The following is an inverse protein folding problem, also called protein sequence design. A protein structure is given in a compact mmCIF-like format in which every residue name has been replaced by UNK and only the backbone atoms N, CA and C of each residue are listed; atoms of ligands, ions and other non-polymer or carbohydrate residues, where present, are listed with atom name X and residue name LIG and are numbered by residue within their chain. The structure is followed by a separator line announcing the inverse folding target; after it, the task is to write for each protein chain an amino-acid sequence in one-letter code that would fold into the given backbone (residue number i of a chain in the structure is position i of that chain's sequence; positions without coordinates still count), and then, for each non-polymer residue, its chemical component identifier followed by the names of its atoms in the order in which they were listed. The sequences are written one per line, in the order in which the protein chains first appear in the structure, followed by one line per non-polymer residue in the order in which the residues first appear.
data_IF_354853945319
#
_entry.id   IF_354853945319
#
_cell.length_a   1.000
_cell.length_b   1.000
_cell.length_c   1.000
_cell.angle_alpha   90.00
_cell.angle_beta   90.00
_cell.angle_gamma   90.00
#
_symmetry.space_group_name_H-M   'P 1'
#
loop_
_entity.id
_entity.type
_entity.pdbx_description
1 polymer ?
#
# COMPACT_ATOMS: atom_id res chain seq x y z
N UNK A 1 48.87 -22.00 -21.37
CA UNK A 1 47.99 -22.32 -20.41
C UNK A 1 48.01 -21.31 -19.01
N UNK A 2 49.39 -20.27 -18.81
CA UNK A 2 49.55 -19.70 -17.70
C UNK A 2 48.47 -18.63 -17.39
N UNK A 3 48.44 -17.73 -19.00
CA UNK A 3 47.51 -17.04 -18.93
C UNK A 3 46.37 -16.88 -18.97
N UNK A 4 45.39 -18.05 -18.59
CA UNK A 4 43.94 -18.25 -18.62
C UNK A 4 43.86 -18.26 -16.48
N UNK A 5 44.95 -18.89 -15.96
CA UNK A 5 45.11 -19.29 -14.34
C UNK A 5 45.40 -17.76 -13.76
N UNK A 6 45.67 -17.10 -14.37
CA UNK A 6 46.15 -15.56 -14.17
C UNK A 6 44.47 -14.72 -13.65
N UNK A 7 43.70 -14.53 -14.70
CA UNK A 7 42.66 -14.45 -14.76
C UNK A 7 41.84 -14.71 -14.11
N UNK A 8 41.77 -16.11 -13.64
CA UNK A 8 40.75 -16.89 -12.80
C UNK A 8 41.15 -16.46 -11.37
N UNK A 9 42.03 -16.02 -10.95
CA UNK A 9 42.89 -15.85 -9.78
C UNK A 9 42.15 -14.42 -9.47
N UNK A 10 42.40 -13.56 -10.34
CA UNK A 10 42.43 -11.78 -10.43
C UNK A 10 40.80 -11.81 -10.01
N UNK A 11 39.73 -12.75 -10.66
CA UNK A 11 38.28 -12.93 -10.63
C UNK A 11 37.91 -13.20 -9.13
N UNK A 12 38.58 -14.28 -8.43
CA UNK A 12 38.11 -14.91 -7.27
C UNK A 12 38.88 -14.11 -6.29
N UNK A 13 39.88 -12.93 -5.97
CA UNK A 13 40.40 -11.85 -5.43
C UNK A 13 39.04 -10.88 -5.55
N UNK A 14 38.65 -10.37 -6.55
CA UNK A 14 37.56 -9.08 -6.34
C UNK A 14 36.45 -9.39 -5.64
N UNK A 15 35.92 -11.09 -5.94
CA UNK A 15 34.32 -11.25 -4.97
C UNK A 15 34.82 -11.50 -3.82
N UNK A 16 36.15 -11.46 -2.90
CA UNK A 16 36.29 -11.60 -1.73
C UNK A 16 36.44 -10.53 -1.34
N UNK A 17 37.14 -9.05 -1.77
CA UNK A 17 36.53 -8.03 -1.52
C UNK A 17 35.52 -7.38 -0.97
N UNK A 18 34.51 -7.97 -2.14
CA UNK A 18 33.21 -7.50 -1.84
C UNK A 18 32.24 -7.85 -0.62
N UNK A 19 32.83 -8.94 -0.26
CA UNK A 19 32.27 -9.59 1.14
C UNK A 19 33.13 -9.30 1.96
N UNK A 20 34.32 -8.65 2.18
CA UNK A 20 34.58 -7.78 3.34
C UNK A 20 34.49 -6.32 3.76
N UNK A 21 34.37 -5.34 2.32
CA UNK A 21 33.39 -4.20 2.12
C UNK A 21 32.11 -4.49 2.27
N UNK A 22 31.19 -5.31 2.65
CA UNK A 22 29.71 -5.81 3.00
C UNK A 22 29.84 -5.74 3.83
N UNK A 23 30.76 -6.65 4.86
CA UNK A 23 31.00 -7.02 6.23
C UNK A 23 31.10 -5.68 6.99
N UNK A 24 32.17 -4.68 6.37
CA UNK A 24 32.47 -2.99 7.27
C UNK A 24 31.15 -1.89 7.27
N UNK A 25 30.48 -2.44 6.33
CA UNK A 25 29.48 -1.31 6.01
C UNK A 25 28.12 -1.78 7.11
N UNK A 26 28.31 -3.04 7.69
CA UNK A 26 27.48 -3.17 8.45
C UNK A 26 27.64 -3.24 10.03
N UNK A 27 29.14 -2.72 10.10
CA UNK A 27 29.74 -2.87 11.15
C UNK A 27 29.75 -0.89 11.25
N UNK A 28 29.49 -0.18 10.81
CA UNK A 28 29.10 1.14 10.89
C UNK A 28 27.69 2.14 11.39
N UNK A 29 26.68 1.14 11.17
CA UNK A 29 25.75 1.51 11.77
C UNK A 29 24.94 0.46 13.15
N UNK A 30 25.78 1.19 14.19
CA UNK A 30 25.62 0.19 15.49
C UNK A 30 24.47 0.56 16.41
N UNK A 31 23.39 1.79 16.01
CA UNK A 31 22.28 2.37 16.73
C UNK A 31 20.54 2.18 16.30
N UNK A 32 20.75 1.16 15.34
CA UNK A 32 18.93 1.11 14.97
C UNK A 32 18.35 0.06 15.57
N UNK A 33 19.46 -1.08 15.74
CA UNK A 33 18.71 -2.42 16.19
C UNK A 33 18.84 -2.65 17.70
N UNK A 34 18.12 -1.60 18.64
CA UNK A 34 17.76 -2.06 19.93
C UNK A 34 16.95 -2.92 19.82
N UNK A 35 17.24 -4.38 20.06
CA UNK A 35 16.02 -5.62 20.53
C UNK A 35 15.77 -5.22 21.68
N UNK A 36 14.41 -4.38 21.35
CA UNK A 36 13.43 -4.62 22.41
C UNK A 36 13.79 -5.56 23.63
N UNK A 37 13.78 -4.98 25.18
CA UNK A 37 14.25 -6.10 26.37
C UNK A 37 12.82 -6.74 26.27
N UNK A 38 12.78 -8.27 26.72
CA UNK A 38 11.59 -8.66 27.19
C UNK A 38 10.48 -8.20 28.09
N UNK A 39 10.72 -7.29 28.83
CA UNK A 39 10.02 -6.42 29.50
C UNK A 39 9.24 -5.11 29.22
N UNK A 40 10.10 -4.62 28.15
CA UNK A 40 9.38 -3.65 27.50
C UNK A 40 8.77 -4.04 26.64
N UNK A 41 9.12 -5.15 26.00
CA UNK A 41 7.76 -5.83 25.55
C UNK A 41 6.44 -6.64 26.30
N UNK A 42 6.94 -7.38 27.25
CA UNK A 42 5.29 -7.17 28.35
C UNK A 42 5.11 -6.16 28.37
N UNK A 43 5.24 -5.31 29.18
CA UNK A 43 4.66 -3.65 29.40
C UNK A 43 3.99 -3.50 28.31
N UNK A 44 4.58 -3.59 26.55
CA UNK A 44 3.68 -2.52 25.93
C UNK A 44 2.36 -4.11 25.50
N UNK A 45 2.78 -4.87 25.81
CA UNK A 45 1.40 -5.88 25.59
C UNK A 45 0.53 -5.83 26.62
N UNK A 46 1.24 -5.38 27.53
CA UNK A 46 0.11 -5.18 28.88
C UNK A 46 -0.96 -3.61 28.70
N UNK A 47 -0.18 -2.75 28.05
CA UNK A 47 -0.78 -1.13 27.78
C UNK A 47 -1.74 -1.59 27.12
N UNK A 48 -1.46 -2.46 25.65
CA UNK A 48 -2.24 -2.70 24.63
C UNK A 48 -3.26 -3.58 24.97
N UNK A 49 -3.54 -4.63 26.03
CA UNK A 49 -4.81 -5.10 26.54
C UNK A 49 -5.87 -4.47 27.44
N UNK A 50 -4.79 -3.68 28.06
CA UNK A 50 -5.71 -2.71 28.62
C UNK A 50 -6.80 -1.44 27.89
N UNK A 51 -5.90 -0.97 26.81
CA UNK A 51 -6.41 -0.14 25.50
C UNK A 51 -7.35 -0.75 25.44
N UNK A 52 -7.73 -2.45 24.92
CA UNK A 52 -8.29 -2.96 24.24
C UNK A 52 -9.63 -3.13 24.83
N UNK A 53 -9.28 -3.43 26.43
CA UNK A 53 -10.17 -3.64 27.23
C UNK A 53 -11.07 -2.35 27.62
N UNK A 54 -10.81 -1.26 27.66
CA UNK A 54 -11.37 -0.56 27.84
C UNK A 54 -12.16 -0.11 26.64
N UNK A 55 -11.54 0.05 25.00
CA UNK A 55 -12.18 0.39 24.06
C UNK A 55 -13.67 -0.33 23.86
N UNK A 56 -13.43 -2.01 24.37
CA UNK A 56 -14.72 -3.55 24.35
C UNK A 56 -15.61 -2.59 25.25
N UNK A 57 -14.86 -1.86 26.49
CA UNK A 57 -15.93 -1.44 27.35
C UNK A 57 -16.90 0.09 26.99
N UNK A 58 -16.43 0.48 26.56
CA UNK A 58 -17.01 1.73 25.48
C UNK A 58 -17.88 1.16 24.54
N UNK A 59 -17.27 0.27 23.86
CA UNK A 59 -18.34 -0.07 22.28
C UNK A 59 -19.49 -1.39 23.43
N UNK A 60 -19.19 -1.45 24.25
CA UNK A 60 -20.55 -2.28 24.87
C UNK A 60 -21.79 -1.32 25.64
N UNK A 61 -21.36 -0.04 26.70
CA UNK A 61 -21.75 1.08 26.97
C UNK A 61 -22.06 1.96 25.85
N UNK A 62 -22.09 1.77 24.61
CA UNK A 62 -23.24 2.81 23.28
C UNK A 62 -24.65 2.10 23.37
N UNK A 63 -25.41 3.03 23.23
CA UNK A 63 -26.81 2.79 23.40
C UNK A 63 -26.92 2.01 21.82
N UNK A 64 -27.80 1.27 21.77
CA UNK A 64 -28.08 0.58 20.49
C UNK A 64 -29.12 1.28 19.74
N UNK A 65 -28.66 1.66 18.53
CA UNK A 65 -29.36 2.31 17.61
C UNK A 65 -30.43 1.64 17.13
N UNK A 66 -31.82 1.73 18.47
CA UNK A 66 -32.97 1.22 17.66
C UNK A 66 -33.20 0.85 16.20
N UNK A 67 -33.11 -0.21 15.64
CA UNK A 67 -33.79 0.11 13.88
C UNK A 67 -35.28 -0.04 14.02
N UNK A 68 -36.07 0.82 13.75
CA UNK A 68 -37.44 1.12 13.70
C UNK A 68 -37.62 0.53 12.56
N UNK A 69 -38.27 -0.77 12.31
CA UNK A 69 -38.81 -1.57 11.35
C UNK A 69 -40.10 -1.36 11.41
N UNK A 70 -40.04 -0.09 10.25
CA UNK A 70 -41.68 0.62 10.07
C UNK A 70 -41.67 0.47 8.27
N UNK A 71 -41.86 -0.35 7.98
CA UNK A 71 -42.40 -0.94 6.10
C UNK A 71 -43.72 -1.08 6.38
N UNK A 72 -44.31 -0.44 6.37
CA UNK A 72 -46.13 -0.60 5.72
C UNK A 72 -45.98 -0.94 4.20
N UNK A 73 -46.50 -2.05 4.35
CA UNK A 73 -46.48 -2.67 2.56
C UNK A 73 -47.87 -2.10 2.28
N UNK A 74 -47.69 -1.15 1.29
CA UNK A 74 -48.81 -0.48 0.68
C UNK A 74 -48.85 -1.96 -0.86
N UNK A 75 -49.90 -2.60 -0.63
CA UNK A 75 -50.62 -3.33 -1.93
C UNK A 75 -51.05 -2.49 -2.82
N UNK A 76 -50.18 -2.16 -4.46
CA UNK A 76 -50.54 -1.67 -5.26
C UNK A 76 -50.79 -2.71 -6.03
N UNK A 77 -52.13 -3.06 -6.07
CA UNK A 77 -52.61 -3.79 -7.61
C UNK A 77 -52.35 -3.26 -8.93
N UNK A 78 -51.84 -3.66 -9.49
CA UNK A 78 -51.81 -3.77 -10.95
C UNK A 78 -52.53 -2.56 -11.74
N UNK A 79 -51.24 -2.43 -13.00
CA UNK A 79 -51.45 -2.30 -14.72
C UNK A 79 -50.32 -2.81 -15.27
N UNK A 80 -50.56 -3.42 -15.94
CA UNK A 80 -49.73 -4.19 -17.05
C UNK A 80 -49.20 -2.82 -18.04
N UNK A 81 -48.03 -2.74 -18.04
CA UNK A 81 -47.86 -1.56 -19.50
C UNK A 81 -46.31 -1.83 -19.89
N UNK A 82 -45.83 -1.60 -21.10
CA UNK A 82 -44.10 -2.07 -21.01
C UNK A 82 -43.70 -0.44 -20.84
N UNK A 83 -43.00 -0.44 -19.76
CA UNK A 83 -42.23 0.64 -18.96
C UNK A 83 -40.86 0.99 -19.98
N UNK A 84 -40.21 1.65 -21.36
CA UNK A 84 -39.34 1.67 -21.72
C UNK A 84 -38.80 2.08 -20.56
N UNK A 85 -37.18 0.68 -20.36
CA UNK A 85 -36.11 0.99 -19.62
C UNK A 85 -35.21 2.47 -20.52
N UNK A 86 -35.14 3.11 -19.10
CA UNK A 86 -34.66 4.57 -19.98
C UNK A 86 -33.17 4.17 -19.41
N UNK A 87 -32.49 4.02 -20.82
CA UNK A 87 -30.65 3.79 -20.54
C UNK A 87 -30.70 4.77 -19.67
N UNK A 88 -30.02 4.82 -18.35
CA UNK A 88 -28.95 5.40 -17.72
C UNK A 88 -27.58 5.35 -18.52
N UNK A 89 -27.18 5.94 -19.94
CA UNK A 89 -26.14 6.48 -20.63
C UNK A 89 -25.71 8.30 -19.55
N UNK A 90 -25.44 8.00 -18.40
CA UNK A 90 -24.52 9.43 -18.01
C UNK A 90 -23.36 8.68 -17.55
N UNK A 91 -22.59 8.82 -18.49
CA UNK A 91 -21.12 8.68 -18.67
C UNK A 91 -21.07 9.71 -17.60
N UNK A 92 -20.47 9.42 -16.42
CA UNK A 92 -19.70 10.47 -15.30
C UNK A 92 -18.45 10.34 -15.25
N UNK A 93 -17.63 11.75 -16.01
CA UNK A 93 -16.28 11.64 -16.11
C UNK A 93 -15.71 11.82 -15.03
N UNK A 94 -14.20 11.11 -14.30
CA UNK A 94 -13.65 11.62 -13.45
C UNK A 94 -14.16 13.12 -13.13
N UNK A 95 -14.08 13.29 -11.89
CA UNK A 95 -14.55 14.64 -11.24
C UNK A 95 -13.45 15.64 -11.23
N UNK A 96 -12.18 15.18 -11.56
CA UNK A 96 -10.82 16.10 -11.71
C UNK A 96 -10.59 16.04 -12.99
N UNK A 97 -10.61 17.31 -13.65
CA UNK A 97 -9.76 17.19 -15.01
C UNK A 97 -7.97 16.97 -14.86
N UNK A 98 -7.55 16.89 -14.33
CA UNK A 98 -6.30 16.20 -13.62
C UNK A 98 -6.31 14.79 -13.76
N UNK A 99 -6.69 14.50 -12.94
CA UNK A 99 -7.59 12.63 -13.45
C UNK A 99 -7.53 12.65 -14.46
N UNK A 100 -8.38 12.91 -15.65
CA UNK A 100 -8.09 12.82 -17.05
C UNK A 100 -6.98 12.99 -17.88
N UNK A 101 -6.66 13.85 -17.27
CA UNK A 101 -5.24 14.24 -18.17
C UNK A 101 -4.00 12.86 -17.93
N UNK A 102 -4.12 12.14 -16.91
CA UNK A 102 -3.15 11.16 -16.93
C UNK A 102 -3.32 9.70 -17.27
N UNK A 103 -4.96 9.36 -17.01
CA UNK A 103 -6.04 8.19 -16.80
C UNK A 103 -5.44 7.69 -18.29
N UNK A 104 -4.82 8.00 -19.07
CA UNK A 104 -4.00 6.90 -20.41
C UNK A 104 -2.96 6.21 -19.99
N UNK A 105 -2.18 6.67 -18.90
CA UNK A 105 -1.22 6.48 -18.73
C UNK A 105 -1.55 5.64 -17.28
N UNK A 106 -2.33 5.69 -16.66
CA UNK A 106 -2.73 5.41 -15.33
C UNK A 106 -3.22 3.87 -15.75
N UNK A 107 -4.16 3.94 -16.61
CA UNK A 107 -4.56 2.92 -17.30
C UNK A 107 -3.87 1.63 -17.81
N UNK A 108 -2.85 1.86 -18.34
CA UNK A 108 -1.84 1.11 -19.39
C UNK A 108 -0.71 0.61 -18.13
N UNK A 109 -0.37 1.62 -16.74
CA UNK A 109 0.18 0.95 -15.76
C UNK A 109 -0.14 -0.28 -14.79
N UNK A 110 -2.25 -0.01 -14.69
CA UNK A 110 -2.83 -0.50 -14.13
C UNK A 110 -2.71 -1.84 -15.14
N UNK A 111 -2.69 -2.33 -15.99
CA UNK A 111 -3.03 -3.41 -16.93
C UNK A 111 -1.47 -4.18 -16.51
N UNK A 112 -0.67 -2.98 -16.83
CA UNK A 112 1.04 -3.97 -16.68
C UNK A 112 1.42 -4.53 -15.63
N UNK A 113 0.84 -3.85 -14.34
CA UNK A 113 1.16 -4.18 -13.13
C UNK A 113 0.16 -4.91 -12.36
N UNK A 114 -0.79 -5.36 -13.25
CA UNK A 114 -2.28 -6.12 -12.32
C UNK A 114 -2.73 -5.38 -11.21
N UNK A 115 -2.52 -3.99 -10.94
CA UNK A 115 -2.92 -2.93 -10.40
C UNK A 115 -4.83 -2.11 -10.71
N UNK A 116 -5.70 -2.32 -9.87
CA UNK A 116 -6.70 -1.74 -10.40
C UNK A 116 -6.62 -0.34 -10.80
N UNK A 117 -7.59 0.33 -11.47
CA UNK A 117 -7.35 1.86 -12.33
C UNK A 117 -7.58 2.19 -11.05
N UNK A 118 -8.76 2.36 -10.53
CA UNK A 118 -9.27 3.24 -9.28
C UNK A 118 -8.29 3.10 -7.89
N UNK A 119 -7.36 2.00 -8.11
CA UNK A 119 -6.37 2.07 -6.72
C UNK A 119 -5.57 3.26 -6.84
N UNK A 120 -4.57 3.10 -8.34
CA UNK A 120 -4.17 3.92 -8.77
C UNK A 120 -4.08 5.64 -8.62
N UNK A 121 -5.63 5.77 -9.40
CA UNK A 121 -6.60 7.09 -9.14
C UNK A 121 -6.04 7.47 -7.76
N UNK A 122 -6.58 6.78 -6.64
CA UNK A 122 -6.80 6.87 -5.38
C UNK A 122 -5.45 7.27 -4.60
N UNK A 123 -4.98 6.59 -4.93
CA UNK A 123 -2.94 6.74 -4.36
C UNK A 123 -2.66 8.15 -5.21
N UNK A 124 -2.73 7.94 -6.30
CA UNK A 124 -2.38 9.64 -6.87
C UNK A 124 -3.13 10.99 -6.22
N UNK A 125 -4.43 10.77 -6.44
CA UNK A 125 -4.96 11.74 -5.56
C UNK A 125 -4.23 11.88 -3.74
N UNK A 126 -4.38 10.82 -3.33
CA UNK A 126 -3.98 11.10 -1.75
C UNK A 126 -2.47 11.68 -1.74
N UNK A 127 -1.50 11.20 -2.44
CA UNK A 127 -0.24 11.45 -3.02
C UNK A 127 -0.04 12.98 -3.23
N UNK A 128 -0.36 13.31 -4.66
CA UNK A 128 -0.19 14.79 -5.05
C UNK A 128 -1.37 15.69 -5.50
N UNK A 129 -2.62 14.75 -5.31
CA UNK A 129 -3.41 15.73 -5.82
C UNK A 129 -3.51 15.69 -7.35
N UNK A 130 -3.01 14.76 -7.96
CA UNK A 130 -1.99 14.89 -9.65
C UNK A 130 -1.08 15.89 -9.68
N UNK A 131 -0.51 16.47 -9.07
CA UNK A 131 0.68 17.28 -9.34
C UNK A 131 1.94 16.63 -9.42
N UNK A 132 2.64 16.97 -10.68
CA UNK A 132 3.63 16.09 -11.17
C UNK A 132 4.82 16.73 -11.02
N UNK A 133 4.57 18.25 -10.14
CA UNK A 133 5.98 18.57 -9.64
C UNK A 133 5.73 18.19 -8.08
N UNK A 134 5.13 17.73 -7.21
CA UNK A 134 5.01 17.66 -6.27
C UNK A 134 6.21 16.50 -5.16
N UNK A 135 6.92 17.35 -4.50
CA UNK A 135 7.59 17.29 -3.56
C UNK A 135 7.72 17.22 -2.13
N UNK A 136 7.75 16.15 -1.57
CA UNK A 136 7.57 16.15 0.07
C UNK A 136 8.24 16.49 0.84
N UNK A 137 8.59 17.39 1.81
CA UNK A 137 10.07 17.14 2.38
C UNK A 137 10.50 15.51 3.21
N UNK A 138 10.33 14.57 2.74
CA UNK A 138 10.97 13.61 2.87
C UNK A 138 11.50 13.59 1.75
N UNK A 139 11.36 13.95 0.60
CA UNK A 139 11.88 13.70 -0.84
C UNK A 139 11.24 12.86 -1.90
N UNK A 140 10.02 12.55 -1.08
CA UNK A 140 9.05 11.90 -2.07
C UNK A 140 8.54 12.79 -3.67
N UNK A 141 8.85 11.76 -4.67
CA UNK A 141 8.85 12.83 -6.05
C UNK A 141 7.18 12.86 -6.78
N UNK A 142 6.86 13.62 -7.75
CA UNK A 142 5.72 13.08 -8.52
C UNK A 142 4.17 12.31 -7.93
N UNK A 143 4.11 12.23 -9.10
CA UNK A 143 2.46 11.78 -8.98
C UNK A 143 2.03 11.07 -7.93
N UNK A 144 2.77 9.91 -7.74
CA UNK A 144 3.22 8.74 -6.58
C UNK A 144 3.95 9.10 -5.84
N UNK A 145 4.58 10.04 -5.23
CA UNK A 145 5.48 10.66 -4.71
C UNK A 145 6.51 9.62 -4.02
N UNK A 146 7.06 8.71 -4.96
CA UNK A 146 7.98 8.18 -5.02
C UNK A 146 9.08 8.12 -4.60
N UNK A 147 9.87 8.27 -3.47
CA UNK A 147 11.07 7.77 -2.61
C UNK A 147 12.40 7.27 -3.58
N UNK A 148 13.23 8.01 -3.90
CA UNK A 148 14.47 7.29 -4.99
C UNK A 148 14.92 6.09 -3.93
N UNK A 149 15.45 6.34 -2.82
CA UNK A 149 16.15 5.92 -1.71
C UNK A 149 15.00 4.58 -1.22
N UNK A 150 13.68 4.58 -1.87
CA UNK A 150 12.68 3.88 -1.15
C UNK A 150 11.87 2.88 -1.95
N UNK A 151 10.99 3.06 -2.63
CA UNK A 151 10.30 2.44 -3.66
C UNK A 151 10.86 2.15 -4.98
N UNK A 152 11.58 3.50 -5.06
CA UNK A 152 12.14 3.51 -6.64
C UNK A 152 13.99 2.33 -6.54
N UNK A 153 14.21 2.56 -5.35
CA UNK A 153 15.41 1.56 -5.31
C UNK A 153 15.06 0.20 -5.18
N UNK A 154 13.72 -0.07 -4.61
CA UNK A 154 13.00 -1.97 -4.53
C UNK A 154 12.61 -1.59 -6.13
N UNK A 155 11.96 -1.09 -6.65
CA UNK A 155 11.79 -1.63 -8.11
C UNK A 155 13.04 -1.55 -8.87
N UNK A 156 14.13 -0.82 -9.02
CA UNK A 156 15.49 -0.93 -9.58
C UNK A 156 16.01 -2.36 -9.36
N UNK A 157 16.21 -2.65 -8.36
CA UNK A 157 16.59 -3.92 -7.73
C UNK A 157 15.95 -4.92 -8.10
N UNK A 158 14.75 -5.13 -8.12
CA UNK A 158 14.13 -6.29 -8.93
C UNK A 158 13.75 -6.14 -10.21
N UNK A 159 13.62 -4.75 -10.89
CA UNK A 159 13.17 -4.80 -12.41
C UNK A 159 14.02 -4.20 -13.20
N UNK A 160 14.88 -3.44 -12.59
CA UNK A 160 15.91 -2.79 -13.49
C UNK A 160 17.69 -3.37 -13.28
N UNK A 161 17.81 -4.39 -12.29
CA UNK A 161 18.89 -4.94 -12.20
C UNK A 161 20.16 -3.92 -11.30
N UNK A 162 19.29 -3.46 -10.97
CA UNK A 162 20.09 -2.49 -9.75
C UNK A 162 20.03 -0.88 -10.40
N UNK A 163 19.69 -0.46 -11.55
CA UNK A 163 20.01 0.29 -12.55
C UNK A 163 19.40 1.70 -11.11
N UNK A 164 20.25 2.55 -11.18
CA UNK A 164 19.84 3.62 -9.99
C UNK A 164 18.92 4.24 -10.74
N UNK A 165 17.47 5.15 -10.81
CA UNK A 165 16.33 5.72 -10.97
C UNK A 165 16.98 6.94 -10.16
N UNK A 166 16.87 7.94 -11.33
CA UNK A 166 17.85 9.72 -11.46
C UNK A 166 16.47 10.14 -10.52
N UNK A 167 16.12 11.09 -9.96
CA UNK A 167 15.01 12.18 -9.68
C UNK A 167 14.91 12.63 -10.65
N UNK A 168 15.41 13.33 -11.74
CA UNK A 168 14.85 13.60 -12.73
C UNK A 168 13.61 12.89 -13.52
N UNK A 169 13.99 11.42 -13.94
CA UNK A 169 13.46 10.45 -14.38
C UNK A 169 12.06 10.25 -13.21
N UNK A 170 11.82 10.49 -12.17
CA UNK A 170 10.82 10.90 -11.48
C UNK A 170 9.76 11.58 -11.25
N UNK A 171 10.70 12.39 -11.74
CA UNK A 171 9.25 13.82 -12.21
C UNK A 171 8.36 13.80 -13.42
N UNK A 172 9.07 12.53 -14.43
CA UNK A 172 8.54 12.61 -15.98
C UNK A 172 7.01 11.49 -15.70
N UNK A 173 6.12 12.45 -16.02
CA UNK A 173 4.61 11.52 -15.09
C UNK A 173 4.05 10.16 -15.56
N UNK A 174 4.44 9.56 -16.86
CA UNK A 174 4.52 8.03 -17.02
C UNK A 174 5.63 6.88 -16.30
N UNK A 175 6.62 7.59 -16.40
CA UNK A 175 7.83 6.99 -15.16
C UNK A 175 7.32 6.83 -14.03
N UNK A 176 7.44 7.61 -13.39
CA UNK A 176 6.69 8.17 -12.22
C UNK A 176 5.49 6.59 -11.96
N UNK A 177 4.48 7.03 -12.43
CA UNK A 177 2.94 5.81 -12.27
C UNK A 177 4.02 4.99 -12.53
N UNK A 178 4.18 4.65 -13.67
CA UNK A 178 4.45 3.36 -13.65
C UNK A 178 5.11 2.67 -12.00
N UNK A 179 7.08 3.44 -11.71
CA UNK A 179 7.76 2.92 -10.77
C UNK A 179 6.83 2.95 -9.64
N UNK A 180 5.73 3.74 -9.54
CA UNK A 180 4.43 3.61 -8.47
C UNK A 180 3.66 2.27 -8.59
N UNK A 181 3.33 1.79 -9.91
CA UNK A 181 2.45 1.06 -9.76
C UNK A 181 3.33 -0.25 -9.55
N UNK A 182 4.16 -0.44 -10.01
CA UNK A 182 5.28 -0.97 -10.16
C UNK A 182 5.75 -2.01 -8.29
N UNK A 183 5.74 -0.68 -7.76
CA UNK A 183 6.26 -1.10 -5.89
C UNK A 183 5.16 -1.23 -5.43
N UNK A 184 3.89 -0.90 -5.80
CA UNK A 184 2.62 -1.66 -5.59
C UNK A 184 2.56 -3.04 -5.41
N UNK A 185 2.86 -3.71 -7.01
CA UNK A 185 2.74 -5.09 -7.18
C UNK A 185 3.80 -5.75 -6.80
N UNK A 186 5.37 -5.13 -6.33
CA UNK A 186 5.91 -5.75 -5.63
C UNK A 186 5.85 -6.50 -4.19
N UNK A 187 4.64 -5.23 -3.58
CA UNK A 187 4.07 -5.40 -2.25
C UNK A 187 3.28 -6.17 -2.22
N UNK A 188 2.81 -6.51 -2.84
CA UNK A 188 1.51 -7.68 -3.16
C UNK A 188 1.59 -9.05 -3.52
N UNK A 189 2.65 -8.93 -5.14
CA UNK A 189 3.28 -10.47 -5.34
C UNK A 189 4.12 -11.05 -4.80
N UNK A 190 4.95 -10.27 -4.51
CA UNK A 190 6.82 -10.81 -3.90
C UNK A 190 6.29 -10.94 -2.48
N UNK A 191 5.98 -9.90 -1.60
CA UNK A 191 5.77 -9.89 -0.16
C UNK A 191 5.01 -10.15 0.38
N UNK A 192 4.00 -9.71 0.06
CA UNK A 192 2.87 -10.26 0.82
C UNK A 192 1.69 -11.11 0.36
N UNK A 193 2.46 -12.20 -0.98
CA UNK A 193 1.76 -13.30 -1.68
C UNK A 193 1.08 -14.35 -0.72
N UNK A 194 1.82 -14.59 0.46
CA UNK A 194 1.37 -15.83 1.55
C UNK A 194 0.08 -15.11 2.36
N UNK A 195 -0.29 -13.91 2.05
CA UNK A 195 -1.79 -13.55 2.51
C UNK A 195 -3.38 -13.55 1.54
N UNK A 196 -3.94 -14.68 2.11
CA UNK A 196 -4.74 -15.13 1.30
C UNK A 196 -6.05 -14.69 0.43
N UNK A 197 -6.77 -13.07 1.87
CA UNK A 197 -7.96 -12.45 1.36
C UNK A 197 -7.19 -11.03 0.27
N UNK A 198 -7.14 -11.19 -0.98
CA UNK A 198 -6.93 -9.89 -2.09
C UNK A 198 -7.34 -8.29 -1.02
N UNK A 199 -8.41 -8.34 -0.62
CA UNK A 199 -8.67 -6.98 -0.20
C UNK A 199 -7.57 -6.80 1.30
N UNK A 200 -7.55 -7.93 1.99
CA UNK A 200 -6.28 -7.95 3.27
C UNK A 200 -4.85 -7.64 2.66
N UNK A 201 -4.98 -8.10 1.04
CA UNK A 201 -3.29 -8.07 0.78
C UNK A 201 -3.35 -6.51 0.45
N UNK A 202 -4.37 -5.83 -0.31
CA UNK A 202 -4.38 -4.55 -0.87
C UNK A 202 -4.18 -3.37 0.24
N UNK A 203 -5.49 -3.61 1.37
CA UNK A 203 -5.26 -2.91 2.47
C UNK A 203 -3.50 -2.73 3.21
N UNK A 204 -3.11 -4.15 3.08
CA UNK A 204 -1.72 -4.40 3.57
C UNK A 204 -0.57 -3.63 2.93
N UNK A 205 -1.17 -3.64 1.14
CA UNK A 205 0.06 -3.08 0.40
C UNK A 205 -0.40 -1.43 0.34
N UNK A 206 -1.58 -1.10 0.54
CA UNK A 206 -1.77 0.55 0.62
C UNK A 206 -1.26 1.09 2.05
N UNK A 207 -0.88 0.20 3.15
CA UNK A 207 -0.33 0.79 4.54
C UNK A 207 1.37 0.78 4.00
N UNK A 208 1.94 -0.14 3.57
CA UNK A 208 3.13 -0.84 3.31
C UNK A 208 3.62 0.06 2.44
N UNK A 209 3.17 0.99 1.47
CA UNK A 209 3.79 2.05 0.78
C UNK A 209 3.65 3.42 1.12
N UNK A 210 2.81 3.75 2.20
CA UNK A 210 3.14 4.92 2.56
C UNK A 210 4.09 4.70 4.23
N UNK A 211 4.25 3.74 4.73
CA UNK A 211 4.97 3.83 5.59
C UNK A 211 6.58 2.62 5.72
N UNK A 212 6.26 1.78 4.41
CA UNK A 212 7.13 0.92 4.70
C UNK A 212 6.78 -0.55 5.40
N UNK A 213 7.22 -1.86 4.44
CA UNK A 213 6.86 -3.16 5.08
C UNK A 213 7.42 -3.55 6.11
N UNK A 214 8.50 -2.92 6.64
CA UNK A 214 9.32 -3.02 7.53
C UNK A 214 8.62 -2.61 8.85
N UNK A 215 8.43 -1.22 8.76
CA UNK A 215 7.27 -0.20 9.73
C UNK A 215 6.55 -1.12 10.05
N UNK A 216 5.26 -1.45 8.76
CA UNK A 216 4.24 -2.36 8.67
C UNK A 216 4.10 -3.12 9.72
N UNK A 217 5.21 -4.51 9.37
CA UNK A 217 5.17 -5.58 10.28
C UNK A 217 5.62 -5.27 11.58
N UNK A 218 6.38 -4.67 11.70
CA UNK A 218 6.54 -4.14 13.00
C UNK A 218 5.57 -3.33 14.39
N UNK A 219 5.13 -2.48 14.03
CA UNK A 219 3.84 -2.43 14.23
C UNK A 219 2.43 -2.86 14.16
N UNK A 220 2.10 -3.25 13.50
CA UNK A 220 1.06 -4.03 13.20
C UNK A 220 0.91 -5.60 14.07
N UNK A 221 2.05 -6.47 13.54
CA UNK A 221 2.10 -7.64 14.12
C UNK A 221 3.24 -7.44 15.21
N UNK A 222 3.87 -6.83 15.32
CA UNK A 222 5.72 -6.83 16.52
C UNK A 222 6.54 -8.41 15.61
N UNK A 223 6.45 -8.28 14.82
CA UNK A 223 7.06 -9.42 13.93
C UNK A 223 8.19 -8.88 12.49
N UNK A 224 9.04 -8.89 12.17
CA UNK A 224 9.89 -9.21 11.34
C UNK A 224 9.92 -10.14 10.12
N UNK A 225 9.38 -11.29 10.44
CA UNK A 225 9.00 -12.39 9.69
C UNK A 225 7.95 -12.85 8.63
N UNK A 226 8.25 -12.21 7.25
CA UNK A 226 7.17 -12.60 6.56
C UNK A 226 6.47 -13.43 6.41
N UNK A 227 6.64 -14.74 6.91
CA UNK A 227 5.98 -15.98 7.34
C UNK A 227 4.82 -15.89 8.21
N UNK A 228 5.25 -15.06 9.79
CA UNK A 228 4.77 -14.64 10.46
C UNK A 228 3.73 -13.71 10.38
N UNK A 229 4.00 -12.76 9.39
CA UNK A 229 3.17 -11.60 9.62
C UNK A 229 1.91 -12.20 8.68
N UNK A 230 2.34 -12.39 7.54
CA UNK A 230 1.13 -13.60 6.51
C UNK A 230 0.17 -14.37 7.82
N UNK A 231 0.87 -15.29 8.45
CA UNK A 231 -0.28 -15.96 9.01
C UNK A 231 -0.75 -15.19 10.06
N UNK A 232 -0.65 -14.33 10.69
CA UNK A 232 -1.38 -12.98 11.52
C UNK A 232 -2.46 -12.50 11.12
N UNK A 233 -1.80 -12.11 9.90
CA UNK A 233 -3.10 -11.52 8.58
C UNK A 233 -4.11 -12.41 8.02
N UNK A 234 -4.10 -13.56 7.89
CA UNK A 234 -4.40 -14.35 7.66
C UNK A 234 -5.88 -15.04 8.19
N UNK A 235 -5.61 -14.51 9.96
CA UNK A 235 -6.56 -14.65 10.93
C UNK A 235 -7.40 -13.62 10.95
N UNK A 236 -7.08 -12.25 10.53
CA UNK A 236 -7.99 -11.08 10.52
C UNK A 236 -9.07 -11.36 9.71
N UNK A 237 -10.77 -10.90 9.60
CA UNK A 237 -11.23 -10.61 8.76
C UNK A 237 -10.65 -9.27 7.86
N UNK A 238 -11.29 -8.32 6.69
CA UNK A 238 -11.51 -7.60 5.99
C UNK A 238 -11.49 -6.65 7.19
N UNK A 239 -12.99 -6.31 7.60
CA UNK A 239 -13.53 -5.60 8.89
C UNK A 239 -11.89 -5.51 9.90
N UNK A 240 -11.47 -6.12 10.79
CA UNK A 240 -10.67 -6.09 11.62
C UNK A 240 -8.96 -5.47 11.26
N UNK A 241 -9.09 -6.11 10.22
CA UNK A 241 -7.88 -5.03 9.69
C UNK A 241 -7.71 -3.73 9.49
N UNK A 242 -8.81 -3.85 8.53
CA UNK A 242 -9.16 -2.25 8.43
C UNK A 242 -9.28 -1.31 9.58
N UNK A 243 -9.87 -1.65 10.26
CA UNK A 243 -9.96 -1.01 11.61
C UNK A 243 -8.99 -0.76 12.31
N UNK A 244 -7.90 -1.94 12.14
CA UNK A 244 -6.48 -2.03 13.11
C UNK A 244 -5.51 -0.93 12.31
N UNK A 245 -5.93 -0.83 11.15
CA UNK A 245 -4.99 -0.18 9.87
C UNK A 245 -5.43 1.50 10.33
N UNK A 246 -6.63 1.57 10.38
CA UNK A 246 -7.12 2.90 10.57
C UNK A 246 -7.33 3.69 12.27
N UNK A 247 -7.22 2.62 13.00
CA UNK A 247 -7.93 3.44 14.41
C UNK A 247 -6.55 3.25 15.09
N UNK A 248 -5.39 1.62 15.08
CA UNK A 248 -5.00 1.23 16.53
C UNK A 248 -3.55 1.28 15.88
N UNK A 249 -3.19 1.50 14.95
CA UNK A 249 -2.20 1.29 14.55
C UNK A 249 -1.35 2.73 14.73
N UNK A 250 0.18 2.21 15.70
CA UNK A 250 0.79 3.63 16.43
C UNK A 250 1.12 4.70 15.52
N UNK A 251 1.39 4.22 13.52
CA UNK A 251 1.87 5.65 12.77
C UNK A 251 0.49 6.21 12.67
N UNK A 252 0.20 7.40 13.21
CA UNK A 252 -0.93 8.15 12.55
C UNK A 252 -0.84 8.61 11.02
N UNK A 253 0.16 9.26 10.63
CA UNK A 253 0.31 9.53 9.32
C UNK A 253 -0.31 8.32 8.10
N UNK A 254 -0.12 7.01 8.53
CA UNK A 254 -0.67 6.16 7.71
C UNK A 254 -1.91 5.47 8.05
N UNK A 255 -2.58 5.41 9.37
CA UNK A 255 -3.94 5.69 9.57
C UNK A 255 -5.02 6.55 8.74
N UNK A 256 -4.42 7.96 9.13
CA UNK A 256 -5.29 8.34 7.62
C UNK A 256 -4.77 8.38 6.26
N UNK A 257 -3.50 8.15 6.30
CA UNK A 257 -3.40 7.75 4.15
C UNK A 257 -4.39 6.59 4.13
N UNK A 258 -4.57 5.39 4.97
CA UNK A 258 -5.35 4.17 4.62
C UNK A 258 -6.70 4.34 4.44
N UNK A 259 -7.46 5.57 5.55
CA UNK A 259 -8.78 5.61 5.06
C UNK A 259 -8.88 6.79 4.21
N UNK A 260 -8.03 7.78 4.05
CA UNK A 260 -8.16 8.60 2.64
C UNK A 260 -7.85 7.76 1.69
N UNK A 261 -7.16 6.59 1.66
CA UNK A 261 -6.79 5.80 0.01
C UNK A 261 -8.27 5.00 0.04
N UNK A 262 -9.03 4.49 0.41
CA UNK A 262 -9.94 3.91 0.87
C UNK A 262 -11.24 4.44 0.05
N UNK A 263 -11.56 5.87 0.54
CA UNK A 263 -12.71 6.49 0.60
C UNK A 263 -12.40 7.32 -0.71
N UNK A 264 -11.13 7.29 -1.45
CA UNK A 264 -11.37 7.52 -2.70
C UNK A 264 -11.14 6.28 -3.82
N UNK A 265 -10.60 5.59 -3.42
CA UNK A 265 -10.89 3.98 -4.15
C UNK A 265 -12.42 3.74 -4.35
N UNK A 266 -13.13 3.39 -3.47
CA UNK A 266 -14.67 3.45 -3.85
C UNK A 266 -15.17 4.67 -4.73
N UNK A 267 -14.68 5.70 -4.33
CA UNK A 267 -15.19 6.66 -5.51
C UNK A 267 -14.63 6.71 -6.23
N UNK A 268 -13.82 6.09 -6.80
CA UNK A 268 -13.00 6.14 -8.20
C UNK A 268 -14.07 5.23 -8.71
N UNK A 269 -14.21 3.65 -7.64
CA UNK A 269 -14.63 2.03 -8.29
C UNK A 269 -15.80 2.41 -9.30
N UNK A 270 -16.72 3.52 -8.54
CA UNK A 270 -18.42 3.71 -9.15
C UNK A 270 -18.04 4.10 -10.10
N UNK A 271 -16.69 4.96 -10.72
CA UNK A 271 -16.89 5.68 -12.02
C UNK A 271 -15.99 5.17 -12.77
N UNK A 272 -14.93 4.74 -12.33
CA UNK A 272 -14.26 3.91 -13.62
C UNK A 272 -15.27 2.96 -14.54
N UNK A 273 -15.94 1.91 -13.47
CA UNK A 273 -16.85 0.69 -13.96
C UNK A 273 -17.93 1.60 -15.12
N UNK A 274 -18.67 2.88 -14.87
CA UNK A 274 -19.19 3.63 -15.87
C UNK A 274 -18.72 3.97 -17.37
N UNK A 275 -17.22 4.08 -17.22
CA UNK A 275 -16.19 4.46 -18.78
C UNK A 275 -15.49 3.47 -19.20
N UNK A 276 -15.98 2.13 -19.01
CA UNK A 276 -15.31 0.86 -19.97
C UNK A 276 -16.77 0.05 -20.32
#
# INVERSE_FOLDING_TARGET
MAAAFKRIKLALAQKGLIWILTSMALAVYPQANAKMTKVEQQTLNQQNRHSLQEKKLKLKTMPSVSRRSGAQVVELRGTTGPTKAKAYNKVTKPTSPAALQYLPMISEAATQWKIETALLLAIIHTESAFNPNAVSHKDAIGLMQVMQNGGALEVSQKLYFGRKISRNELFEPNFNIDTGAAYLHILKTDYLHSVRSEQNKMLLAIAAYNCGLSNLMRYLSYTQSLPQFSSEMNRLTEDELYFRLTQTLPIEETRNYVEKVMRLYHHYQKRVIDTL
#
